data_IF_053584278458
#
_entry.id   IF_053584278458
#
_cell.length_a   1.000
_cell.length_b   1.000
_cell.length_c   1.000
_cell.angle_alpha   90.00
_cell.angle_beta   90.00
_cell.angle_gamma   90.00
#
_symmetry.space_group_name_H-M   'P 1'
#
loop_
_entity.id
_entity.type
_entity.pdbx_description
1 polymer ?
#
# COMPACT_ATOMS: atom_id res chain seq x y z
N UNK A 1 32.88 -10.99 -15.79
CA UNK A 1 32.33 -9.65 -15.79
C UNK A 1 31.09 -10.03 -15.37
N UNK A 2 31.07 -9.50 -14.22
CA UNK A 2 29.90 -9.20 -12.93
C UNK A 2 28.28 -8.97 -14.18
N UNK A 3 28.14 -9.36 -14.34
CA UNK A 3 26.65 -9.52 -15.34
C UNK A 3 25.31 -8.73 -13.86
N UNK A 4 25.58 -7.47 -13.33
CA UNK A 4 24.92 -7.16 -12.36
C UNK A 4 23.04 -6.99 -13.34
N UNK A 5 22.65 -7.77 -12.55
CA UNK A 5 21.06 -8.13 -12.74
C UNK A 5 20.65 -6.52 -13.02
N UNK A 6 19.60 -6.37 -14.21
CA UNK A 6 18.87 -4.73 -14.75
C UNK A 6 17.27 -4.83 -13.42
N UNK A 7 16.94 -3.75 -13.20
CA UNK A 7 15.97 -3.98 -12.30
C UNK A 7 14.58 -4.91 -12.90
N UNK A 8 14.62 -5.28 -14.47
CA UNK A 8 13.64 -5.86 -14.58
C UNK A 8 14.25 -7.45 -13.94
N UNK A 9 15.37 -7.46 -14.19
CA UNK A 9 15.44 -9.18 -13.87
C UNK A 9 15.15 -9.21 -12.39
N UNK A 10 15.31 -8.19 -11.47
CA UNK A 10 15.49 -8.29 -10.28
C UNK A 10 13.73 -8.50 -9.61
N UNK A 11 13.04 -7.48 -10.70
CA UNK A 11 11.52 -7.62 -10.78
C UNK A 11 10.93 -9.13 -10.99
N UNK A 12 11.47 -9.85 -12.35
CA UNK A 12 11.06 -10.87 -12.43
C UNK A 12 11.58 -12.25 -11.45
N UNK A 13 12.68 -12.15 -10.95
CA UNK A 13 13.27 -12.59 -9.66
C UNK A 13 12.12 -12.70 -8.49
N UNK A 14 11.56 -11.48 -8.12
CA UNK A 14 10.44 -11.12 -7.39
C UNK A 14 9.68 -12.08 -7.31
N UNK A 15 8.82 -11.81 -8.41
CA UNK A 15 7.89 -12.55 -8.47
C UNK A 15 7.59 -14.49 -8.89
N UNK A 16 8.89 -14.79 -8.79
CA UNK A 16 9.46 -16.17 -8.69
C UNK A 16 9.31 -16.34 -7.64
N UNK A 17 9.91 -15.54 -6.38
CA UNK A 17 10.23 -16.15 -5.20
C UNK A 17 9.00 -15.48 -4.22
N UNK A 18 8.03 -14.70 -4.99
CA UNK A 18 6.94 -14.33 -3.92
C UNK A 18 6.05 -15.64 -4.10
N UNK A 19 6.15 -16.03 -5.83
CA UNK A 19 5.30 -16.97 -5.71
C UNK A 19 5.53 -18.63 -5.07
N UNK A 20 6.84 -18.71 -4.85
CA UNK A 20 7.26 -19.83 -3.69
C UNK A 20 7.40 -19.76 -2.45
N UNK A 21 6.75 -18.16 -2.28
CA UNK A 21 6.45 -17.86 -0.76
C UNK A 21 7.80 -17.59 -0.15
N UNK A 22 8.89 -17.04 -0.50
CA UNK A 22 10.07 -16.70 -0.19
C UNK A 22 10.01 -14.99 -0.68
N UNK A 23 9.07 -14.68 0.88
CA UNK A 23 8.81 -13.50 0.90
C UNK A 23 9.67 -12.49 0.65
N UNK A 24 11.43 -12.93 2.09
CA UNK A 24 12.34 -12.03 2.37
C UNK A 24 13.37 -11.55 1.02
N UNK A 25 14.11 -12.72 0.47
CA UNK A 25 14.38 -12.23 -0.56
C UNK A 25 13.40 -11.64 -2.13
N UNK A 26 12.01 -12.11 -1.80
CA UNK A 26 11.66 -11.11 -2.99
C UNK A 26 11.32 -9.82 -2.24
N UNK A 27 11.37 -9.39 -1.14
CA UNK A 27 11.39 -8.26 -1.06
C UNK A 27 12.53 -7.00 -1.08
N UNK A 28 13.62 -7.94 -0.86
CA UNK A 28 14.66 -7.25 -1.41
C UNK A 28 14.58 -7.04 -2.91
N UNK A 29 14.74 -7.91 -3.61
CA UNK A 29 14.58 -7.74 -5.46
C UNK A 29 13.34 -6.67 -5.86
N UNK A 30 12.14 -6.64 -4.94
CA UNK A 30 11.30 -5.54 -5.03
C UNK A 30 11.83 -4.12 -4.66
N UNK A 31 12.73 -3.71 -3.96
CA UNK A 31 12.89 -2.80 -3.66
C UNK A 31 14.28 -2.74 -4.46
N UNK A 32 15.67 -3.05 -5.19
CA UNK A 32 15.93 -2.84 -5.80
C UNK A 32 15.05 -2.24 -7.49
N UNK A 33 14.43 -3.43 -7.97
CA UNK A 33 13.64 -3.54 -8.71
C UNK A 33 12.86 -1.78 -8.79
N UNK A 34 12.07 -1.12 -7.32
CA UNK A 34 11.51 0.24 -7.57
C UNK A 34 12.45 1.25 -7.75
N UNK A 35 13.62 1.12 -7.56
CA UNK A 35 14.73 2.45 -7.98
C UNK A 35 14.72 2.61 -9.47
N UNK A 36 13.98 1.65 -10.48
CA UNK A 36 13.94 2.46 -11.53
C UNK A 36 12.37 3.11 -11.79
N UNK A 37 12.55 4.13 -12.29
CA UNK A 37 10.86 4.43 -12.55
C UNK A 37 10.03 3.81 -13.04
N UNK A 38 10.49 3.20 -14.19
CA UNK A 38 9.64 2.46 -15.19
C UNK A 38 8.86 0.93 -14.71
N UNK A 39 9.28 0.68 -13.36
CA UNK A 39 8.91 -0.27 -12.38
C UNK A 39 8.93 0.00 -11.13
N UNK A 40 8.63 1.11 -10.37
CA UNK A 40 8.39 1.45 -9.74
C UNK A 40 7.19 0.95 -8.82
N UNK A 41 6.12 1.40 -9.75
CA UNK A 41 4.74 1.39 -9.51
C UNK A 41 4.40 -0.28 -9.11
N UNK A 42 5.07 -0.82 -9.86
CA UNK A 42 4.57 -2.27 -10.04
C UNK A 42 5.49 -3.35 -9.03
N UNK A 43 6.57 -2.65 -8.65
CA UNK A 43 7.61 -3.49 -7.84
C UNK A 43 7.11 -2.93 -6.48
N UNK A 44 6.75 -1.85 -5.99
CA UNK A 44 6.19 -1.22 -4.79
C UNK A 44 4.66 -2.20 -4.65
N UNK A 45 3.88 -1.84 -5.06
CA UNK A 45 2.47 -3.08 -4.87
C UNK A 45 2.80 -4.36 -4.32
N UNK A 46 3.96 -5.13 -5.62
CA UNK A 46 4.40 -6.77 -4.98
C UNK A 46 5.08 -6.64 -3.47
N UNK A 47 6.32 -5.13 -3.27
CA UNK A 47 6.66 -5.25 -1.83
C UNK A 47 5.88 -5.48 -0.98
N UNK A 48 5.00 -4.28 -1.07
CA UNK A 48 3.48 -4.41 0.22
C UNK A 48 2.90 -5.20 0.17
N UNK A 49 2.34 -6.22 -1.15
CA UNK A 49 1.75 -7.68 -0.75
C UNK A 49 2.75 -8.81 -0.19
N UNK A 50 4.10 -8.60 -0.18
CA UNK A 50 5.24 -9.50 0.44
C UNK A 50 5.06 -9.26 2.01
N UNK A 51 5.19 -7.60 2.12
CA UNK A 51 5.05 -7.08 3.43
C UNK A 51 3.67 -7.47 3.98
N UNK A 52 2.64 -7.50 3.67
CA UNK A 52 0.96 -8.08 3.98
C UNK A 52 1.47 -9.44 4.45
N UNK A 53 1.85 -10.29 3.51
CA UNK A 53 1.87 -11.87 3.37
C UNK A 53 2.99 -11.98 4.85
N UNK A 54 3.66 -11.20 5.15
CA UNK A 54 4.66 -11.88 6.64
C UNK A 54 4.17 -10.81 7.60
N UNK A 55 3.30 -9.67 7.50
CA UNK A 55 2.29 -9.54 8.59
C UNK A 55 2.79 -8.11 9.07
N UNK A 56 4.04 -7.39 8.26
CA UNK A 56 4.48 -5.86 8.32
C UNK A 56 3.36 -5.08 7.25
N UNK A 57 2.03 -4.71 8.12
CA UNK A 57 1.12 -3.98 7.80
C UNK A 57 1.28 -2.75 7.69
N UNK A 58 2.01 -2.05 8.89
CA UNK A 58 2.60 -0.85 8.72
C UNK A 58 3.35 -0.06 7.26
N UNK A 59 4.38 -1.24 7.16
CA UNK A 59 5.11 -1.50 5.97
C UNK A 59 4.65 -1.25 4.72
N UNK A 60 3.82 -1.70 4.98
CA UNK A 60 3.14 -2.64 3.40
C UNK A 60 2.13 -1.38 3.16
N UNK A 61 1.53 -0.29 4.30
CA UNK A 61 0.85 0.75 3.91
C UNK A 61 1.76 1.90 3.18
N UNK A 62 3.14 2.13 3.78
CA UNK A 62 4.26 2.80 3.35
C UNK A 62 4.54 2.41 1.60
N UNK A 63 4.25 1.15 1.39
CA UNK A 63 4.89 0.98 0.13
C UNK A 63 4.07 0.90 -0.64
N UNK A 64 2.49 0.78 -0.48
CA UNK A 64 1.18 1.10 -1.54
C UNK A 64 1.27 2.54 -1.48
N UNK A 65 1.48 3.36 -0.90
CA UNK A 65 1.44 4.98 -1.23
C UNK A 65 2.41 5.11 -1.97
N UNK A 66 3.40 4.31 -1.68
CA UNK A 66 4.49 5.27 -2.95
C UNK A 66 4.37 4.56 -4.51
N UNK A 67 3.14 3.15 -4.29
CA UNK A 67 3.11 2.93 -5.61
C UNK A 67 1.86 3.88 -6.07
N UNK A 68 1.06 4.25 -5.37
CA UNK A 68 0.09 5.21 -5.89
C UNK A 68 0.40 6.80 -6.08
N UNK A 69 1.54 6.88 -6.09
CA UNK A 69 2.20 8.25 -6.46
C UNK A 69 3.16 7.98 -7.44
N UNK A 70 3.54 6.85 -7.93
CA UNK A 70 4.67 6.41 -8.34
C UNK A 70 4.50 7.59 -10.11
N UNK A 71 5.97 7.77 -10.62
CA UNK A 71 5.65 8.94 -11.91
C UNK A 71 4.48 8.16 -12.66
N UNK A 72 4.90 7.01 -13.28
CA UNK A 72 3.81 6.42 -14.34
C UNK A 72 2.58 5.69 -13.66
N UNK A 73 2.47 5.88 -12.52
CA UNK A 73 0.94 5.21 -12.49
C UNK A 73 -0.38 5.86 -12.90
N UNK A 74 -1.16 4.79 -13.67
CA UNK A 74 -2.05 5.30 -14.39
C UNK A 74 -3.38 5.25 -13.17
N UNK A 75 -4.73 6.38 -13.75
CA UNK A 75 -5.41 6.47 -12.83
C UNK A 75 -6.10 4.87 -12.74
N UNK A 76 -6.19 4.29 -13.15
CA UNK A 76 -6.82 3.11 -12.77
C UNK A 76 -6.50 1.78 -12.06
N UNK A 77 -5.04 1.75 -12.72
CA UNK A 77 -3.80 1.39 -11.50
C UNK A 77 -3.80 1.77 -10.25
N UNK A 78 -4.02 3.10 -10.05
CA UNK A 78 -3.96 3.93 -8.72
C UNK A 78 -5.01 3.61 -8.02
N UNK A 79 -6.09 3.73 -8.99
CA UNK A 79 -7.87 2.99 -7.92
C UNK A 79 -7.31 2.03 -7.24
N UNK A 80 -6.71 0.65 -8.02
CA UNK A 80 -6.45 -0.82 -7.16
C UNK A 80 -5.61 -0.64 -6.29
N UNK A 81 -4.63 -0.04 -6.57
CA UNK A 81 -3.65 0.34 -5.49
C UNK A 81 -4.38 1.15 -3.81
N UNK A 82 -4.95 1.91 -4.71
CA UNK A 82 -5.93 2.67 -2.97
C UNK A 82 -6.90 1.71 -2.33
N UNK A 83 -7.41 0.55 -3.44
CA UNK A 83 -8.17 -0.44 -2.91
C UNK A 83 -7.25 -1.51 -1.86
N UNK A 84 -6.37 -1.81 -2.45
CA UNK A 84 -5.40 -2.41 -1.38
C UNK A 84 -5.16 -1.58 -0.34
N UNK A 85 -4.79 -0.45 -0.53
CA UNK A 85 -4.19 0.27 0.71
C UNK A 85 -5.14 0.71 1.43
N UNK A 86 -6.85 0.88 1.01
CA UNK A 86 -7.84 1.22 1.93
C UNK A 86 -8.26 -0.15 2.73
N UNK A 87 -8.08 -1.54 2.41
CA UNK A 87 -8.55 -3.11 2.60
C UNK A 87 -7.55 -2.65 3.88
N UNK A 88 -5.81 -2.46 3.56
CA UNK A 88 -4.81 -2.75 4.32
C UNK A 88 -5.29 -1.68 5.89
N UNK A 89 -5.88 -0.71 5.79
CA UNK A 89 -6.18 0.14 7.03
C UNK A 89 -7.32 -0.30 7.43
N UNK A 90 -8.10 -0.62 6.93
CA UNK A 90 -9.67 -1.56 7.52
C UNK A 90 -8.71 -2.62 8.22
N UNK A 91 -8.20 -3.66 7.89
CA UNK A 91 -7.39 -4.54 8.49
C UNK A 91 -6.52 -4.48 10.02
N UNK A 92 -5.97 -3.21 9.99
CA UNK A 92 -5.79 -2.42 11.07
C UNK A 92 -6.85 -1.79 11.70
N UNK A 93 -8.08 -1.50 11.71
CA UNK A 93 -8.99 -1.23 12.32
C UNK A 93 -8.57 0.77 12.05
N UNK A 94 -7.58 1.40 10.99
CA UNK A 94 -7.75 2.53 10.69
C UNK A 94 -8.82 2.91 10.09
N UNK A 95 -10.00 2.72 10.28
CA UNK A 95 -11.11 3.24 9.76
C UNK A 95 -11.25 4.59 8.80
N UNK A 96 -11.19 5.06 9.66
CA UNK A 96 -10.78 6.94 9.16
C UNK A 96 -9.89 6.97 8.35
N UNK A 97 -8.84 6.91 8.17
CA UNK A 97 -7.99 6.49 7.00
C UNK A 97 -8.31 5.80 5.42
N UNK A 98 -8.89 4.25 6.12
CA UNK A 98 -9.74 3.63 5.24
C UNK A 98 -10.80 4.38 4.29
N UNK A 99 -11.79 5.11 5.35
CA UNK A 99 -12.41 6.17 4.68
C UNK A 99 -12.01 7.25 3.26
N UNK A 100 -10.76 7.49 3.82
CA UNK A 100 -10.22 8.62 3.10
C UNK A 100 -9.71 8.09 1.72
N UNK A 101 -9.32 6.92 1.85
CA UNK A 101 -8.75 6.48 0.53
C UNK A 101 -9.72 6.00 -0.32
N UNK A 102 -10.79 5.12 0.37
CA UNK A 102 -11.98 4.81 -0.32
C UNK A 102 -12.82 6.21 -1.11
N UNK A 103 -12.85 7.17 -0.26
CA UNK A 103 -13.33 8.78 -0.80
C UNK A 103 -12.20 8.76 -2.29
N UNK A 104 -11.35 8.74 -2.56
CA UNK A 104 -10.48 9.07 -3.44
C UNK A 104 -10.88 8.22 -4.61
N UNK A 105 -10.81 6.94 -4.39
CA UNK A 105 -11.12 6.17 -4.94
C UNK A 105 -12.75 6.45 -5.99
N UNK A 106 -13.38 6.59 -5.02
CA UNK A 106 -15.45 6.80 -5.31
C UNK A 106 -15.70 7.90 -5.91
N UNK A 107 -14.25 9.25 -5.72
CA UNK A 107 -14.05 10.72 -6.83
C UNK A 107 -13.67 10.37 -8.02
N UNK A 108 -12.71 9.01 -8.29
CA UNK A 108 -12.33 8.97 -9.77
C UNK A 108 -13.26 8.24 -10.38
N UNK A 109 -13.60 7.12 -9.73
CA UNK A 109 -14.46 6.13 -10.45
C UNK A 109 -15.64 5.57 -9.16
N UNK A 110 -16.89 6.39 -9.62
CA UNK A 110 -17.67 5.74 -8.20
C UNK A 110 -18.17 4.10 -8.29
N UNK A 111 -18.24 3.63 -9.57
CA UNK A 111 -18.46 2.22 -9.68
C UNK A 111 -17.27 1.13 -9.82
N UNK A 112 -16.21 1.24 -8.86
CA UNK A 112 -14.83 0.52 -8.79
C UNK A 112 -15.19 -0.32 -7.61
N UNK A 113 -15.06 -1.56 -7.82
CA UNK A 113 -15.64 -2.66 -6.90
C UNK A 113 -16.62 -2.61 -6.03
N UNK A 114 -16.40 -3.07 -4.87
CA UNK A 114 -17.28 -3.05 -3.20
C UNK A 114 -17.20 -1.37 -2.58
N UNK A 115 -16.26 -0.74 -3.14
CA UNK A 115 -15.88 0.54 -2.82
C UNK A 115 -17.13 1.35 -1.95
N UNK A 116 -18.04 1.44 -2.97
CA UNK A 116 -19.26 2.02 -2.03
C UNK A 116 -20.09 1.61 -1.03
N UNK A 117 -20.21 0.29 -0.74
CA UNK A 117 -21.14 -0.41 0.10
C UNK A 117 -19.51 -1.13 1.34
N UNK A 118 -18.13 -0.72 1.47
CA UNK A 118 -17.11 -0.56 2.62
C UNK A 118 -17.21 0.71 2.86
N UNK A 119 -17.60 2.05 1.84
CA UNK A 119 -17.84 3.65 2.71
C UNK A 119 -18.86 3.19 3.47
N UNK A 120 -20.10 2.61 3.15
CA UNK A 120 -21.63 2.63 3.81
C UNK A 120 -21.30 1.65 5.08
N UNK A 121 -20.50 0.78 5.19
CA UNK A 121 -20.33 -0.11 6.06
C UNK A 121 -19.48 0.72 7.27
N UNK A 122 -18.57 1.11 7.32
CA UNK A 122 -17.40 1.99 7.53
C UNK A 122 -17.81 3.12 8.64
N UNK A 123 -19.24 3.58 7.62
CA UNK A 123 -19.61 4.46 8.13
C UNK A 123 -21.26 4.50 9.47
N UNK A 124 -21.20 2.78 8.99
CA UNK A 124 -22.25 2.33 10.07
C UNK A 124 -21.66 1.68 10.92
N UNK A 125 -20.17 1.58 10.75
CA UNK A 125 -20.06 0.32 12.23
C UNK A 125 -20.17 0.93 13.84
N UNK A 126 -19.89 0.04 14.45
CA UNK A 126 -20.23 0.10 15.95
C UNK A 126 -19.26 0.86 16.94
N UNK A 127 -17.97 1.26 16.27
CA UNK A 127 -16.78 1.80 16.64
C UNK A 127 -17.02 3.21 17.31
N UNK A 128 -17.88 3.66 17.87
CA UNK A 128 -18.72 5.20 18.20
C UNK A 128 -17.64 6.38 18.00
N UNK A 129 -16.79 6.25 17.31
CA UNK A 129 -15.72 7.71 17.15
C UNK A 129 -16.36 8.78 16.36
N UNK A 130 -17.16 8.46 15.28
CA UNK A 130 -17.70 9.36 14.11
C UNK A 130 -19.02 9.35 13.50
N UNK A 131 -20.22 9.50 14.27
CA UNK A 131 -21.52 9.85 13.81
C UNK A 131 -21.29 10.74 12.61
N UNK A 132 -21.12 10.26 11.04
CA UNK A 132 -21.46 11.01 9.44
C UNK A 132 -22.79 11.06 9.45
N UNK A 133 -23.10 12.68 9.78
CA UNK A 133 -24.27 12.82 9.01
C UNK A 133 -24.28 12.79 7.53
N UNK A 134 -25.60 12.99 6.62
CA UNK A 134 -25.29 12.55 5.30
C UNK A 134 -24.78 14.37 5.01
N UNK A 135 -25.04 15.44 5.79
CA UNK A 135 -24.31 16.60 5.42
C UNK A 135 -22.86 17.04 5.23
N UNK A 136 -22.08 16.41 6.84
CA UNK A 136 -20.85 16.35 6.86
C UNK A 136 -19.98 15.54 6.13
N UNK A 137 -21.04 14.39 5.66
CA UNK A 137 -20.22 13.64 4.79
C UNK A 137 -19.98 14.18 3.24
N UNK A 138 -20.94 14.80 2.71
CA UNK A 138 -20.71 15.75 1.81
C UNK A 138 -19.45 16.67 1.56
N UNK A 139 -20.12 17.51 2.51
CA UNK A 139 -18.66 18.78 2.88
C UNK A 139 -17.39 17.92 2.89
N UNK A 140 -17.10 16.75 3.82
CA UNK A 140 -15.77 16.17 4.16
C UNK A 140 -15.67 15.22 2.68
N UNK A 141 -16.08 14.74 1.55
CA UNK A 141 -16.18 14.45 -0.12
C UNK A 141 -15.65 15.31 -0.65
N UNK A 142 -16.43 16.80 -0.53
CA UNK A 142 -15.72 18.01 -1.20
C UNK A 142 -14.13 17.71 -0.65
N UNK A 143 -13.73 18.57 0.68
CA UNK A 143 -12.68 18.53 1.12
C UNK A 143 -11.18 17.21 1.00
N UNK A 144 -12.52 15.87 0.64
CA UNK A 144 -11.37 14.79 0.19
C UNK A 144 -10.91 14.73 -1.14
N UNK A 145 -11.76 15.43 -2.28
CA UNK A 145 -11.79 15.32 -3.69
C UNK A 145 -10.54 16.52 -3.85
N UNK A 146 -10.36 17.66 -3.15
CA UNK A 146 -9.31 18.87 -2.93
C UNK A 146 -8.00 17.81 -2.39
N UNK A 147 -8.20 16.93 -1.51
CA UNK A 147 -7.02 16.30 -0.76
C UNK A 147 -6.41 15.14 -1.12
N UNK A 148 -7.55 14.70 -2.56
CA UNK A 148 -6.60 13.55 -2.96
C UNK A 148 -5.61 13.84 -4.61
N UNK A 149 -5.58 15.09 -4.35
CA UNK A 149 -4.47 15.75 -5.55
C UNK A 149 -3.19 15.68 -4.28
N UNK A 150 -3.47 15.80 -2.74
CA UNK A 150 -2.52 16.84 -2.19
C UNK A 150 -1.70 15.52 -0.85
N UNK A 151 -3.15 14.88 -0.41
CA UNK A 151 -2.61 13.46 0.48
C UNK A 151 -1.43 12.52 0.33
N UNK A 152 -1.37 12.54 -0.93
CA UNK A 152 -0.21 11.42 -1.30
C UNK A 152 1.46 12.52 -1.94
N UNK A 153 1.13 13.93 -1.82
CA UNK A 153 2.60 14.51 -2.09
C UNK A 153 3.18 15.13 -0.73
N UNK A 154 2.37 15.24 -0.16
CA UNK A 154 3.10 15.49 1.48
C UNK A 154 2.75 15.50 2.96
N UNK A 155 3.40 14.20 2.91
CA UNK A 155 3.64 13.51 4.34
C UNK A 155 5.08 13.54 4.28
N UNK A 156 5.64 14.33 4.63
CA UNK A 156 7.16 14.24 4.44
C UNK A 156 8.13 12.59 5.88
N UNK A 157 6.99 12.67 6.52
CA UNK A 157 7.33 11.60 7.93
C UNK A 157 7.35 10.33 7.31
N UNK A 158 6.59 10.15 6.12
CA UNK A 158 6.30 8.57 5.61
C UNK A 158 7.84 8.46 4.77
N UNK A 159 8.59 9.49 3.74
CA UNK A 159 9.69 9.31 3.23
C UNK A 159 10.78 9.22 3.98
N UNK A 160 10.87 9.44 5.04
CA UNK A 160 12.06 9.30 5.80
C UNK A 160 12.43 8.53 6.41
N UNK A 161 10.88 7.29 5.99
CA UNK A 161 11.52 5.95 6.23
C UNK A 161 12.16 5.55 5.60
N UNK A 162 12.34 6.16 4.37
CA UNK A 162 12.94 5.14 3.19
C UNK A 162 14.43 4.82 3.59
N UNK A 163 14.38 3.47 3.73
CA UNK A 163 16.29 3.05 3.97
C UNK A 163 15.89 2.15 4.88
N UNK A 164 15.32 1.49 5.62
CA UNK A 164 15.52 0.21 6.46
C UNK A 164 13.73 -0.54 6.56
N UNK A 165 13.65 -1.11 5.44
CA UNK A 165 12.95 -1.84 5.14
C UNK A 165 13.43 -3.15 5.66
N UNK A 166 12.83 -3.52 6.43
CA UNK A 166 13.06 -4.84 7.05
C UNK A 166 14.92 -5.31 7.24
N UNK A 167 15.49 -4.50 7.40
CA UNK A 167 17.52 -4.77 7.59
C UNK A 167 17.41 -5.87 8.61
N UNK A 168 18.45 -7.12 8.37
CA UNK A 168 18.83 -8.16 9.09
C UNK A 168 17.84 -8.69 10.53
N UNK A 169 17.14 -9.83 10.30
CA UNK A 169 17.02 -10.94 10.49
C UNK A 169 17.51 -12.34 10.15
N UNK A 170 18.82 -12.60 10.19
CA UNK A 170 19.26 -14.13 10.04
C UNK A 170 19.31 -14.33 11.65
N UNK A 171 18.19 -14.53 12.49
CA UNK A 171 18.05 -15.41 13.68
C UNK A 171 17.09 -16.82 14.12
N UNK A 172 17.84 -18.22 13.08
CA UNK A 172 17.07 -18.52 13.27
C UNK A 172 16.64 -19.04 15.09
N UNK A 173 15.80 -19.25 15.65
CA UNK A 173 15.50 -20.04 16.98
C UNK A 173 16.13 -21.28 17.21
N UNK A 174 17.63 -21.35 17.49
CA UNK A 174 18.43 -22.67 17.54
C UNK A 174 17.14 -23.49 18.69
N UNK A 175 16.29 -24.55 18.03
CA UNK A 175 15.67 -25.40 19.22
C UNK A 175 16.31 -25.56 20.59
N UNK A 176 16.23 -25.18 21.55
CA UNK A 176 16.71 -26.00 22.76
C UNK A 176 16.33 -27.19 22.64
N UNK A 177 17.11 -28.25 22.69
CA UNK A 177 17.38 -29.43 22.46
C UNK A 177 17.73 -29.76 24.47
N UNK A 178 17.04 -30.26 25.05
CA UNK A 178 16.69 -30.84 26.41
C UNK A 178 18.63 -31.16 27.17
#
# INVERSE_FOLDING_TARGET
MDQQMSPWEFYERGLVLKQVRMFYPAIEDFQIAAGDTRYAEKAYVQLAMCLKAIGHDEEAIVAFRQAATAPMVSSVERCHILYQLGHTLESLGRDAESLEVYGCICNSDPEFLDVAQRIQHLRSGKNGRFSWTRGRWKAWMKDVTSRCQAVFLHDPTVLSQTGRWVGSHAEQPAGRRR
#
